data_IF_923015741208
#
_entry.id   IF_923015741208
#
_cell.length_a   1.000
_cell.length_b   1.000
_cell.length_c   1.000
_cell.angle_alpha   90.00
_cell.angle_beta   90.00
_cell.angle_gamma   90.00
#
_symmetry.space_group_name_H-M   'P 1'
#
loop_
_entity.id
_entity.type
_entity.pdbx_description
1 polymer ?
#
# COMPACT_ATOMS: atom_id res chain seq x y z
N UNK A 1 44.17 37.46 -14.90
CA UNK A 1 44.82 39.05 -15.05
C UNK A 1 43.33 39.40 -14.87
N UNK A 2 43.34 39.84 -13.47
CA UNK A 2 42.14 40.63 -12.78
C UNK A 2 42.93 41.95 -12.94
N UNK A 3 42.15 43.45 -13.15
CA UNK A 3 42.15 45.09 -12.72
C UNK A 3 40.87 45.27 -12.38
N UNK A 4 41.44 45.69 -11.21
CA UNK A 4 40.38 46.99 -10.12
C UNK A 4 40.65 48.00 -10.18
N UNK A 5 40.37 49.09 -10.83
CA UNK A 5 41.03 50.77 -11.13
C UNK A 5 42.28 50.74 -12.07
N UNK A 6 43.21 50.79 -11.04
CA UNK A 6 44.43 50.97 -11.32
C UNK A 6 45.76 49.74 -10.49
N UNK A 7 45.12 48.97 -9.81
CA UNK A 7 45.73 47.53 -9.18
C UNK A 7 45.54 46.41 -10.26
N UNK A 8 46.77 45.89 -11.09
CA UNK A 8 46.98 44.65 -11.78
C UNK A 8 47.21 43.24 -10.72
N UNK A 9 46.03 42.41 -10.49
CA UNK A 9 46.47 40.84 -9.76
C UNK A 9 46.53 40.01 -10.81
N UNK A 10 47.20 39.25 -10.65
CA UNK A 10 48.26 38.14 -11.09
C UNK A 10 48.05 37.34 -10.61
N UNK A 11 47.81 35.87 -10.34
CA UNK A 11 48.03 34.86 -9.82
C UNK A 11 48.56 33.44 -10.89
N UNK A 12 50.44 33.18 -10.90
CA UNK A 12 50.02 32.36 -12.31
C UNK A 12 50.02 30.49 -11.67
N UNK A 13 49.72 30.63 -10.08
CA UNK A 13 49.08 29.34 -9.86
C UNK A 13 47.02 29.04 -10.19
N UNK A 14 47.16 30.36 -10.40
CA UNK A 14 45.07 29.81 -11.35
C UNK A 14 45.49 30.23 -12.57
N UNK A 15 45.21 28.91 -13.23
CA UNK A 15 45.10 29.09 -14.64
C UNK A 15 43.19 28.40 -14.84
N UNK A 16 43.23 28.82 -16.24
CA UNK A 16 42.30 28.57 -16.54
C UNK A 16 42.29 27.52 -17.98
N UNK A 17 41.70 26.58 -18.38
CA UNK A 17 42.37 25.47 -19.29
C UNK A 17 40.32 25.25 -20.09
N UNK A 18 41.07 25.88 -21.08
CA UNK A 18 40.04 25.64 -22.49
C UNK A 18 39.82 24.37 -22.71
N UNK A 19 38.96 23.56 -22.90
CA UNK A 19 38.27 22.03 -23.59
C UNK A 19 38.12 22.40 -24.82
N UNK A 20 37.94 21.31 -25.50
CA UNK A 20 37.28 20.95 -27.06
C UNK A 20 36.12 21.11 -26.86
N UNK A 21 34.91 22.21 -27.27
CA UNK A 21 33.30 21.67 -27.61
C UNK A 21 32.97 20.44 -27.15
N UNK A 22 31.79 20.23 -26.27
CA UNK A 22 30.82 19.01 -26.15
C UNK A 22 29.85 18.75 -27.39
N UNK A 23 30.19 17.11 -27.58
CA UNK A 23 29.06 16.90 -28.55
C UNK A 23 28.27 16.06 -28.22
N UNK A 24 27.37 15.67 -29.26
CA UNK A 24 25.99 15.10 -28.66
C UNK A 24 26.18 13.50 -29.86
N UNK A 25 25.74 12.63 -29.24
CA UNK A 25 25.99 11.43 -30.04
C UNK A 25 24.67 10.66 -30.06
N UNK A 26 23.60 10.73 -29.61
CA UNK A 26 22.64 9.93 -29.12
C UNK A 26 21.56 10.42 -27.42
N UNK A 27 20.53 10.39 -27.92
CA UNK A 27 19.56 10.33 -26.75
C UNK A 27 18.77 8.97 -26.67
N UNK A 28 18.86 8.58 -25.54
CA UNK A 28 18.18 7.17 -25.10
C UNK A 28 17.58 7.12 -23.95
N UNK A 29 15.65 7.22 -23.62
CA UNK A 29 15.08 6.80 -25.28
C UNK A 29 15.08 8.22 -26.43
N UNK A 30 14.59 7.43 -26.91
CA UNK A 30 14.39 8.81 -28.31
C UNK A 30 13.04 9.58 -28.32
N UNK A 31 12.36 9.43 -27.19
CA UNK A 31 10.97 9.62 -26.76
C UNK A 31 10.25 10.67 -25.49
N UNK A 32 9.44 11.12 -25.21
CA UNK A 32 9.03 10.98 -24.26
C UNK A 32 7.59 11.26 -24.32
N UNK A 33 6.84 11.63 -22.75
CA UNK A 33 5.29 12.23 -23.08
C UNK A 33 5.28 13.64 -22.89
N UNK A 34 4.55 14.40 -23.51
CA UNK A 34 3.76 15.77 -23.75
C UNK A 34 4.63 16.56 -21.96
N UNK A 35 3.88 16.11 -21.19
CA UNK A 35 4.68 16.69 -19.68
C UNK A 35 6.09 16.56 -19.71
N UNK A 36 6.70 15.96 -20.25
CA UNK A 36 8.24 15.79 -20.01
C UNK A 36 8.82 14.90 -18.45
N UNK A 37 10.12 14.97 -17.98
CA UNK A 37 10.33 14.94 -16.85
C UNK A 37 10.55 13.48 -16.29
N UNK A 38 10.55 12.85 -17.76
CA UNK A 38 10.84 11.33 -17.72
C UNK A 38 12.55 11.51 -18.02
N UNK A 39 13.33 10.25 -17.53
CA UNK A 39 14.66 10.42 -17.58
C UNK A 39 15.26 10.05 -18.99
N UNK A 40 16.20 10.66 -19.57
CA UNK A 40 16.89 10.79 -20.60
C UNK A 40 18.63 10.13 -20.89
N UNK A 41 18.74 9.25 -21.36
CA UNK A 41 20.49 9.04 -20.94
C UNK A 41 20.82 9.75 -22.61
N UNK A 42 22.30 10.70 -22.30
CA UNK A 42 22.47 11.22 -23.67
C UNK A 42 24.12 10.87 -23.80
N UNK A 43 24.33 10.27 -24.40
CA UNK A 43 26.02 10.22 -24.72
C UNK A 43 26.32 10.81 -25.52
N UNK A 44 28.12 11.79 -25.49
CA UNK A 44 28.28 12.62 -25.97
C UNK A 44 30.16 12.43 -25.87
N UNK A 45 30.70 13.52 -26.00
CA UNK A 45 32.62 14.41 -25.96
C UNK A 45 32.09 15.48 -24.92
N UNK A 46 32.85 15.41 -24.25
CA UNK A 46 33.53 16.41 -23.23
C UNK A 46 32.23 17.11 -22.34
N UNK A 47 31.17 16.13 -22.29
CA UNK A 47 30.08 16.50 -21.36
C UNK A 47 30.47 16.65 -19.92
N UNK A 48 31.33 16.62 -19.01
CA UNK A 48 32.26 17.02 -17.81
C UNK A 48 32.69 18.68 -17.82
N UNK A 49 32.83 19.23 -19.29
CA UNK A 49 33.35 20.32 -19.20
C UNK A 49 32.46 21.68 -18.69
N UNK A 50 30.98 21.24 -19.10
CA UNK A 50 29.80 21.87 -19.01
C UNK A 50 29.33 21.64 -17.23
N UNK A 51 28.89 22.90 -16.35
CA UNK A 51 28.55 22.72 -15.36
C UNK A 51 27.40 22.42 -15.40
N UNK A 52 26.32 23.17 -15.69
CA UNK A 52 24.80 23.56 -15.80
C UNK A 52 24.45 23.34 -17.30
N UNK A 53 24.53 21.83 -17.67
CA UNK A 53 23.84 21.36 -19.05
C UNK A 53 22.36 21.72 -18.89
N UNK A 54 21.58 21.85 -19.96
CA UNK A 54 19.79 21.68 -19.87
C UNK A 54 20.21 21.60 -21.10
N UNK A 55 18.57 20.33 -21.31
CA UNK A 55 18.05 19.97 -22.13
C UNK A 55 16.69 21.31 -22.79
N UNK A 56 16.58 21.06 -23.95
CA UNK A 56 16.03 22.37 -24.58
C UNK A 56 15.22 22.07 -25.40
N UNK A 57 13.37 21.77 -25.60
CA UNK A 57 12.89 21.27 -27.35
C UNK A 57 11.36 22.98 -27.60
N UNK A 58 11.61 22.46 -28.58
CA UNK A 58 10.71 23.62 -29.16
C UNK A 58 9.33 22.80 -29.76
N UNK A 59 8.07 23.08 -29.49
CA UNK A 59 7.04 22.49 -30.06
C UNK A 59 6.12 23.72 -30.55
N UNK A 60 5.40 23.72 -31.73
CA UNK A 60 4.71 24.82 -31.88
C UNK A 60 5.05 26.39 -31.21
N UNK A 61 4.38 27.04 -30.51
CA UNK A 61 4.63 28.04 -29.83
C UNK A 61 5.95 28.18 -28.43
N UNK A 62 5.41 27.19 -27.78
CA UNK A 62 5.87 26.51 -26.64
C UNK A 62 7.83 25.89 -26.96
N UNK A 63 7.89 26.99 -26.01
CA UNK A 63 10.08 26.92 -25.69
C UNK A 63 10.25 26.66 -24.61
N UNK A 64 10.57 25.31 -24.03
CA UNK A 64 10.92 24.46 -22.84
C UNK A 64 12.79 24.13 -22.46
N UNK A 65 13.08 24.09 -21.19
CA UNK A 65 14.21 23.84 -21.35
C UNK A 65 13.74 22.95 -19.86
N UNK A 66 14.87 22.14 -19.18
CA UNK A 66 15.22 21.40 -18.25
C UNK A 66 16.65 21.02 -17.73
N UNK A 67 16.78 20.52 -16.88
CA UNK A 67 17.69 20.42 -16.19
C UNK A 67 18.77 18.77 -17.08
N UNK A 68 19.91 18.78 -16.47
CA UNK A 68 21.12 17.78 -16.89
C UNK A 68 21.71 17.58 -15.77
N UNK A 69 22.33 16.22 -15.47
CA UNK A 69 23.05 15.81 -14.54
C UNK A 69 24.28 15.27 -15.46
N UNK A 70 25.26 15.87 -15.21
CA UNK A 70 26.59 14.95 -15.67
C UNK A 70 26.82 13.85 -15.14
N UNK A 71 27.06 12.70 -15.60
CA UNK A 71 27.53 11.50 -14.76
C UNK A 71 28.79 11.44 -15.06
N UNK A 72 29.28 11.23 -16.33
CA UNK A 72 31.07 11.57 -16.78
C UNK A 72 31.29 12.17 -17.73
N UNK A 73 32.49 12.38 -18.39
CA UNK A 73 32.98 13.31 -19.80
C UNK A 73 31.84 12.70 -20.98
N UNK A 74 31.35 11.46 -21.44
CA UNK A 74 30.69 11.11 -22.36
C UNK A 74 29.40 11.00 -22.10
N UNK A 75 28.76 10.64 -20.61
CA UNK A 75 27.12 10.28 -20.68
C UNK A 75 26.82 11.48 -19.08
N UNK A 76 25.61 12.03 -19.62
CA UNK A 76 24.90 12.63 -18.78
C UNK A 76 22.99 12.15 -18.64
N UNK A 77 22.66 12.53 -17.80
CA UNK A 77 21.33 11.93 -17.20
C UNK A 77 20.17 13.37 -17.75
N UNK A 78 19.55 13.69 -18.50
CA UNK A 78 18.92 14.48 -18.65
C UNK A 78 17.27 14.15 -18.27
N UNK A 79 16.26 15.78 -17.75
CA UNK A 79 14.90 15.13 -17.56
C UNK A 79 14.26 16.36 -19.14
N UNK A 80 13.26 15.04 -19.73
CA UNK A 80 12.63 15.32 -20.87
C UNK A 80 12.32 17.34 -20.82
N UNK A 81 12.54 17.84 -21.41
CA UNK A 81 11.44 19.33 -20.90
C UNK A 81 10.04 19.03 -21.92
N UNK A 82 9.23 19.60 -20.45
CA UNK A 82 7.54 19.94 -20.99
C UNK A 82 7.23 20.73 -21.86
N UNK A 83 6.10 20.18 -22.69
CA UNK A 83 5.84 20.43 -24.29
C UNK A 83 3.87 20.73 -23.82
N UNK A 84 3.44 19.98 -22.78
CA UNK A 84 2.33 20.29 -22.49
C UNK A 84 1.38 21.43 -22.80
N UNK A 85 2.37 22.49 -22.81
CA UNK A 85 1.26 23.51 -23.02
C UNK A 85 1.27 24.05 -24.52
N UNK A 86 1.48 22.76 -25.41
CA UNK A 86 1.56 23.38 -26.94
C UNK A 86 -0.03 23.30 -27.19
N UNK A 87 -0.25 24.57 -28.23
CA UNK A 87 -1.43 24.29 -29.29
C UNK A 87 -1.62 23.04 -30.18
N UNK A 88 -0.38 22.32 -30.46
CA UNK A 88 -0.21 21.40 -31.41
C UNK A 88 -1.06 20.21 -30.92
N UNK A 89 -1.34 19.36 -31.69
CA UNK A 89 -1.80 18.16 -30.98
C UNK A 89 -1.00 16.71 -31.18
N UNK A 90 -0.91 16.11 -30.19
CA UNK A 90 -0.07 15.07 -29.73
C UNK A 90 -0.43 13.51 -30.26
N UNK A 91 0.46 13.00 -31.24
CA UNK A 91 -0.46 11.44 -32.24
C UNK A 91 -0.09 10.36 -30.65
N UNK A 92 -0.81 9.14 -31.30
CA UNK A 92 -0.56 8.15 -30.20
C UNK A 92 0.90 7.63 -30.39
N UNK A 93 1.13 7.76 -32.24
CA UNK A 93 2.22 7.03 -32.66
C UNK A 93 3.87 8.41 -32.57
N UNK A 94 3.41 9.31 -31.81
CA UNK A 94 4.38 10.29 -31.33
C UNK A 94 4.34 11.68 -32.48
N UNK A 95 4.96 12.29 -32.14
CA UNK A 95 5.09 13.70 -33.12
C UNK A 95 6.72 14.24 -32.29
N UNK A 96 7.50 14.73 -33.86
CA UNK A 96 8.64 15.12 -33.80
C UNK A 96 8.31 16.74 -33.09
N UNK A 97 9.52 17.09 -32.40
CA UNK A 97 9.16 18.35 -31.98
C UNK A 97 9.99 19.24 -33.32
N UNK A 98 9.85 20.79 -33.04
CA UNK A 98 10.09 21.48 -34.30
C UNK A 98 11.64 21.81 -33.86
N UNK A 99 12.54 21.86 -32.86
CA UNK A 99 13.83 21.63 -32.43
C UNK A 99 13.88 21.21 -31.30
N UNK A 100 15.04 20.44 -31.13
CA UNK A 100 16.02 19.77 -29.92
C UNK A 100 16.52 20.27 -29.54
N UNK A 101 17.18 19.79 -28.48
CA UNK A 101 18.77 20.05 -28.44
C UNK A 101 19.38 20.67 -26.79
N UNK A 102 20.46 21.42 -26.91
CA UNK A 102 21.39 21.17 -25.52
C UNK A 102 21.54 23.01 -25.84
N UNK A 103 21.44 22.93 -23.88
CA UNK A 103 22.05 24.35 -23.66
C UNK A 103 23.61 24.02 -22.58
N UNK A 104 24.66 24.67 -23.75
CA UNK A 104 26.06 24.13 -23.23
C UNK A 104 26.80 25.60 -23.43
N UNK A 105 26.72 26.41 -22.32
CA UNK A 105 27.13 27.88 -22.59
C UNK A 105 26.99 28.48 -24.07
N UNK A 106 27.99 28.78 -24.84
CA UNK A 106 28.42 29.15 -25.95
C UNK A 106 28.09 28.73 -27.02
N UNK A 107 27.61 27.24 -27.03
CA UNK A 107 28.30 26.04 -27.96
C UNK A 107 27.49 26.11 -28.83
N UNK A 108 26.70 26.77 -30.28
CA UNK A 108 26.01 26.63 -30.93
C UNK A 108 25.86 25.20 -31.72
N UNK A 109 26.69 24.25 -31.61
CA UNK A 109 26.60 23.22 -32.78
C UNK A 109 25.14 22.31 -31.65
N UNK A 110 25.06 22.09 -30.51
CA UNK A 110 24.42 21.22 -29.93
C UNK A 110 23.37 22.37 -29.68
N UNK A 111 22.61 23.24 -29.60
CA UNK A 111 21.68 23.98 -29.51
C UNK A 111 20.71 23.62 -30.60
N UNK A 112 20.71 23.05 -31.84
CA UNK A 112 19.57 22.34 -32.12
C UNK A 112 20.52 21.02 -32.63
N UNK A 113 20.06 19.82 -32.12
CA UNK A 113 20.74 18.51 -32.98
C UNK A 113 20.14 17.63 -33.71
N UNK A 114 20.43 17.37 -34.89
CA UNK A 114 19.64 16.51 -36.13
C UNK A 114 19.69 15.02 -35.38
N UNK A 115 18.65 14.87 -34.38
CA UNK A 115 18.25 13.59 -33.61
C UNK A 115 16.64 13.16 -33.82
N UNK A 116 16.38 12.20 -34.35
CA UNK A 116 15.19 11.62 -34.35
C UNK A 116 14.75 11.74 -32.21
N UNK A 117 13.94 12.69 -32.30
CA UNK A 117 13.36 12.10 -30.99
C UNK A 117 11.96 12.89 -31.10
N UNK A 118 10.62 12.02 -30.28
CA UNK A 118 8.90 12.06 -30.36
C UNK A 118 8.89 12.31 -29.02
N UNK A 119 7.97 12.99 -29.07
CA UNK A 119 6.97 13.02 -27.93
C UNK A 119 5.44 12.80 -28.39
N UNK A 120 4.90 11.77 -26.98
CA UNK A 120 3.76 11.05 -27.08
C UNK A 120 2.53 11.82 -26.20
N UNK A 121 1.39 11.55 -26.10
CA UNK A 121 0.54 12.29 -25.29
C UNK A 121 0.33 12.03 -23.84
N UNK A 122 -0.15 12.53 -23.36
CA UNK A 122 0.13 11.98 -21.66
C UNK A 122 -0.73 10.97 -21.19
N UNK A 123 -0.34 10.15 -20.41
CA UNK A 123 -1.66 8.95 -19.73
C UNK A 123 -2.70 9.69 -19.60
N UNK A 124 -3.73 9.33 -19.80
CA UNK A 124 -4.93 9.94 -19.31
C UNK A 124 -5.55 8.91 -18.22
N UNK A 125 -6.05 8.95 -17.08
CA UNK A 125 -6.77 8.54 -16.22
C UNK A 125 -8.53 8.27 -15.98
N UNK A 126 -9.08 7.38 -15.97
CA UNK A 126 -10.55 7.67 -15.44
C UNK A 126 -10.20 8.17 -13.73
N UNK A 127 -11.50 8.93 -13.47
CA UNK A 127 -11.45 8.99 -12.02
C UNK A 127 -12.22 7.40 -11.13
N UNK A 128 -11.57 7.52 -9.91
CA UNK A 128 -11.99 5.93 -9.36
C UNK A 128 -13.31 5.82 -9.09
N UNK A 129 -14.05 6.79 -8.83
CA UNK A 129 -15.38 6.98 -8.59
C UNK A 129 -16.59 7.98 -8.93
N UNK A 130 -17.66 7.83 -9.60
CA UNK A 130 -18.35 9.51 -9.65
C UNK A 130 -18.59 10.12 -8.78
N UNK A 131 -18.17 9.66 -7.63
CA UNK A 131 -18.14 10.83 -6.41
C UNK A 131 -16.56 11.35 -6.04
N UNK A 132 -15.53 10.80 -6.90
CA UNK A 132 -13.96 10.87 -6.43
C UNK A 132 -13.99 10.31 -5.05
N UNK A 133 -14.76 9.29 -4.51
CA UNK A 133 -14.52 8.43 -3.06
C UNK A 133 -14.42 7.22 -3.71
N UNK A 134 -13.53 6.15 -3.55
CA UNK A 134 -14.03 4.68 -3.27
C UNK A 134 -13.38 3.92 -2.43
N UNK A 135 -14.46 3.41 -2.16
CA UNK A 135 -14.26 2.17 -1.00
C UNK A 135 -14.14 1.10 -1.39
N UNK A 136 -12.94 0.68 -0.22
CA UNK A 136 -12.16 -0.72 -0.23
C UNK A 136 -12.42 -1.63 0.58
N UNK A 137 -12.07 -2.68 0.37
CA UNK A 137 -11.67 -4.14 1.16
C UNK A 137 -9.67 -3.83 1.59
N UNK A 138 -9.16 -3.84 3.18
CA UNK A 138 -8.20 -4.25 3.37
C UNK A 138 -7.85 -5.48 2.30
N UNK A 139 -6.74 -5.17 1.47
CA UNK A 139 -5.83 -6.17 0.81
C UNK A 139 -6.49 -6.65 -0.52
N UNK A 140 -7.49 -6.02 -1.16
CA UNK A 140 -8.60 -5.66 -2.33
C UNK A 140 -7.51 -5.17 -3.09
N UNK A 141 -6.68 -5.25 -4.24
CA UNK A 141 -5.92 -4.79 -5.44
C UNK A 141 -6.82 -3.33 -6.02
N UNK A 142 -5.85 -2.40 -6.32
CA UNK A 142 -6.60 -0.55 -6.90
C UNK A 142 -6.28 -0.94 -8.19
N UNK A 143 -7.11 -0.97 -9.11
CA UNK A 143 -7.55 -0.97 -10.38
C UNK A 143 -7.31 0.50 -11.05
N UNK A 144 -6.69 1.03 -11.56
CA UNK A 144 -6.53 2.58 -12.28
C UNK A 144 -7.05 2.53 -13.69
N UNK A 145 -7.85 2.65 -14.21
CA UNK A 145 -7.92 2.67 -15.53
C UNK A 145 -7.42 4.10 -16.96
N UNK A 146 -7.35 3.89 -17.46
CA UNK A 146 -6.69 4.76 -18.23
C UNK A 146 -6.06 4.52 -19.87
N UNK A 147 -6.36 5.56 -20.45
CA UNK A 147 -5.75 5.33 -22.25
C UNK A 147 -4.09 5.70 -21.54
N UNK A 148 -3.65 5.77 -22.89
CA UNK A 148 -1.56 6.04 -23.42
C UNK A 148 -0.91 5.89 -22.00
N UNK A 149 -1.41 4.42 -21.62
CA UNK A 149 -0.12 4.53 -20.23
C UNK A 149 1.03 3.22 -20.67
N UNK A 150 0.70 2.70 -22.05
CA UNK A 150 2.08 2.46 -22.90
C UNK A 150 1.89 3.38 -24.27
N UNK A 151 3.11 4.60 -24.09
CA UNK A 151 2.97 4.73 -25.82
C UNK A 151 3.91 3.40 -26.58
N UNK A 152 3.24 3.84 -27.73
CA UNK A 152 3.68 3.36 -29.06
C UNK A 152 5.01 3.39 -29.27
N UNK A 153 5.92 3.46 -28.43
CA UNK A 153 6.96 3.73 -28.84
C UNK A 153 8.10 2.82 -28.99
N UNK A 154 9.26 2.89 -30.51
CA UNK A 154 10.61 2.09 -30.42
C UNK A 154 10.97 1.87 -29.50
N UNK A 155 11.07 0.45 -28.92
CA UNK A 155 12.23 -0.15 -28.29
C UNK A 155 11.72 -0.90 -26.95
N UNK A 156 12.37 -1.11 -25.62
CA UNK A 156 12.00 -1.70 -24.86
C UNK A 156 11.97 -1.02 -23.12
N UNK A 157 12.53 0.36 -23.92
CA UNK A 157 11.96 1.67 -22.48
C UNK A 157 10.59 1.62 -22.13
N UNK A 158 10.19 1.35 -20.94
CA UNK A 158 8.37 1.73 -20.40
C UNK A 158 8.49 3.01 -19.42
N UNK A 159 7.48 3.50 -19.09
CA UNK A 159 7.28 4.43 -18.55
C UNK A 159 7.55 4.04 -17.16
N UNK A 160 8.25 5.23 -16.24
CA UNK A 160 8.19 4.71 -14.65
C UNK A 160 7.32 5.37 -13.66
N UNK A 161 5.99 4.81 -13.29
CA UNK A 161 4.99 4.93 -12.77
C UNK A 161 4.86 4.93 -11.49
N UNK A 162 4.82 5.64 -10.12
CA UNK A 162 4.43 5.47 -9.13
C UNK A 162 3.68 6.10 -8.68
N UNK A 163 2.79 5.39 -7.79
CA UNK A 163 1.83 5.74 -7.70
C UNK A 163 1.79 5.95 -5.77
N UNK A 164 1.60 6.72 -5.88
CA UNK A 164 1.04 7.25 -4.12
C UNK A 164 0.03 7.09 -3.64
N UNK A 165 -0.65 6.53 -2.47
CA UNK A 165 -1.54 6.55 -1.48
C UNK A 165 -1.14 6.95 -0.30
N UNK A 166 -1.40 7.97 -0.03
CA UNK A 166 -0.94 9.29 0.80
C UNK A 166 0.12 9.24 0.80
N UNK A 167 0.96 9.44 1.26
CA UNK A 167 3.02 9.24 0.98
C UNK A 167 3.54 7.93 0.99
N UNK A 168 2.74 6.70 1.16
CA UNK A 168 3.46 5.54 0.81
C UNK A 168 3.41 5.45 -0.91
N UNK A 169 4.69 4.85 -1.32
CA UNK A 169 4.20 4.51 -2.56
C UNK A 169 3.71 2.68 -2.78
N UNK A 170 3.45 2.09 -3.79
CA UNK A 170 2.28 1.01 -3.70
C UNK A 170 3.14 0.00 -4.57
N UNK A 171 3.36 -1.32 -4.99
CA UNK A 171 4.01 -2.13 -6.43
C UNK A 171 3.17 -1.69 -7.00
N UNK A 172 3.09 -1.71 -8.35
CA UNK A 172 2.72 -1.47 -9.50
C UNK A 172 2.90 -2.93 -10.43
N UNK A 173 1.82 -3.06 -10.90
CA UNK A 173 1.49 -4.02 -12.34
C UNK A 173 1.05 -3.46 -13.68
N UNK A 174 1.58 -2.83 -14.22
CA UNK A 174 1.33 -2.49 -15.60
C UNK A 174 0.73 -3.05 -16.87
N UNK A 175 -0.67 -2.71 -17.48
CA UNK A 175 -1.07 -3.02 -18.32
C UNK A 175 -1.38 -2.18 -19.33
N UNK A 176 -1.89 -2.57 -20.37
CA UNK A 176 -1.53 -1.48 -21.54
C UNK A 176 -2.94 -0.56 -21.44
N UNK A 177 -4.26 -0.87 -20.63
CA UNK A 177 -5.25 0.16 -20.06
C UNK A 177 -5.31 0.50 -18.72
N UNK A 178 -4.36 -0.47 -18.03
CA UNK A 178 -5.18 -0.72 -16.29
C UNK A 178 -4.00 -0.67 -15.75
N UNK A 179 -3.58 0.29 -14.60
CA UNK A 179 -2.27 -0.07 -13.66
C UNK A 179 -3.02 -0.68 -12.71
N UNK A 180 -2.85 -1.58 -11.99
CA UNK A 180 -3.05 -2.67 -10.29
C UNK A 180 -1.91 -2.10 -9.66
N UNK A 181 -2.54 -2.05 -8.50
CA UNK A 181 -1.56 -0.89 -7.16
C UNK A 181 -1.95 -1.61 -6.44
N UNK A 182 -0.81 -3.01 -5.55
CA UNK A 182 -1.06 -3.24 -4.41
C UNK A 182 -0.21 -2.78 -3.29
N UNK A 183 -1.26 -2.49 -1.88
CA UNK A 183 -0.54 -1.58 -1.36
C UNK A 183 -0.42 -2.13 0.29
N UNK A 184 0.15 -1.79 0.83
CA UNK A 184 0.56 -2.84 2.82
C UNK A 184 -0.97 -2.50 3.43
N UNK A 185 -1.36 -3.23 4.08
CA UNK A 185 -2.25 -3.05 5.31
C UNK A 185 -2.18 -1.49 5.86
N UNK A 186 -3.18 -0.27 4.77
CA UNK A 186 -3.51 0.47 5.55
C UNK A 186 -4.84 1.15 5.41
N UNK A 187 -5.74 1.61 6.72
CA UNK A 187 -7.03 1.43 7.09
C UNK A 187 -7.05 3.36 6.98
N UNK A 188 -8.66 4.05 7.13
CA UNK A 188 -8.42 4.93 6.89
C UNK A 188 -8.40 5.65 5.36
N UNK A 189 -8.77 7.04 5.09
CA UNK A 189 -9.12 8.00 4.07
C UNK A 189 -7.55 8.01 3.74
N UNK A 190 -7.65 8.23 2.43
CA UNK A 190 -6.00 8.39 2.01
C UNK A 190 -6.54 9.14 0.24
N UNK A 191 -5.42 10.01 0.00
CA UNK A 191 -5.69 10.57 -1.39
C UNK A 191 -4.88 9.84 -2.32
N UNK A 192 -5.12 9.36 -3.56
CA UNK A 192 -4.32 8.72 -4.86
C UNK A 192 -3.37 9.62 -5.70
N UNK A 193 -2.19 9.52 -6.00
CA UNK A 193 -1.40 10.30 -6.65
C UNK A 193 -0.67 9.71 -7.61
N UNK A 194 -1.54 10.06 -8.50
CA UNK A 194 0.14 9.37 -9.85
C UNK A 194 1.09 9.91 -10.55
N UNK A 195 2.14 9.54 -10.85
CA UNK A 195 3.37 10.03 -11.12
C UNK A 195 4.14 9.50 -12.20
N UNK A 196 4.36 10.19 -13.28
CA UNK A 196 5.05 9.82 -14.28
C UNK A 196 5.88 10.86 -14.57
N UNK A 197 7.16 10.93 -14.71
CA UNK A 197 8.35 12.03 -14.85
C UNK A 197 7.67 13.43 -14.53
N UNK A 198 7.09 14.15 -15.68
CA UNK A 198 6.99 14.98 -15.04
C UNK A 198 5.20 15.32 -14.80
N UNK A 199 4.34 14.41 -15.13
CA UNK A 199 3.34 14.52 -14.88
C UNK A 199 2.69 13.89 -13.81
N UNK A 200 1.63 14.89 -13.38
CA UNK A 200 0.81 14.20 -11.64
C UNK A 200 -0.40 14.38 -11.62
N UNK A 201 -1.29 13.23 -11.46
CA UNK A 201 -2.43 13.29 -11.66
C UNK A 201 -3.21 12.57 -10.07
N UNK A 202 -4.35 13.26 -9.98
CA UNK A 202 -5.15 12.67 -8.44
C UNK A 202 -6.50 12.17 -9.04
N UNK A 203 -6.41 10.98 -8.93
CA UNK A 203 -7.88 10.20 -9.45
C UNK A 203 -9.10 10.37 -8.55
N UNK A 204 -8.52 10.61 -7.16
CA UNK A 204 -9.54 10.43 -6.23
C UNK A 204 -8.62 10.43 -4.50
N UNK A 205 -10.22 10.21 -3.81
CA UNK A 205 -10.13 9.54 -1.89
C UNK A 205 -10.00 7.75 -1.91
N UNK A 206 -9.63 7.49 -1.06
CA UNK A 206 -9.75 5.91 -0.87
C UNK A 206 -9.95 5.51 0.42
N UNK A 207 -11.36 5.02 0.56
CA UNK A 207 -11.39 4.66 2.22
C UNK A 207 -11.74 3.45 1.81
N UNK A 208 -10.31 3.12 3.33
CA UNK A 208 -10.13 1.39 3.47
C UNK A 208 -11.13 1.17 4.91
N UNK A 209 -11.85 0.10 4.46
CA UNK A 209 -12.76 -0.07 6.15
C UNK A 209 -12.08 -1.45 6.61
N UNK A 210 -11.53 -1.49 7.75
CA UNK A 210 -11.25 -2.17 8.52
C UNK A 210 -11.69 -3.05 8.39
N UNK A 211 -11.67 -4.83 8.36
CA UNK A 211 -12.82 -5.75 8.35
C UNK A 211 -13.08 -5.77 10.24
N UNK A 212 -13.83 -5.36 10.79
CA UNK A 212 -14.86 -5.32 11.74
C UNK A 212 -14.99 -6.94 11.76
N UNK A 213 -14.61 -7.93 12.36
CA UNK A 213 -14.89 -9.12 12.47
C UNK A 213 -16.03 -9.61 13.03
N UNK A 214 -16.60 -8.06 14.35
CA UNK A 214 -17.67 -8.29 15.04
C UNK A 214 -18.49 -7.31 14.72
N UNK A 215 -19.25 -7.10 13.63
CA UNK A 215 -20.02 -6.15 13.28
C UNK A 215 -20.93 -6.48 14.96
N UNK A 216 -21.14 -4.89 15.27
CA UNK A 216 -21.79 -4.40 16.39
C UNK A 216 -23.53 -5.23 16.55
N UNK A 217 -24.02 -5.84 15.34
CA UNK A 217 -25.17 -7.05 15.10
C UNK A 217 -24.85 -8.38 15.68
N UNK A 218 -23.45 -8.92 15.57
CA UNK A 218 -22.80 -10.49 15.64
C UNK A 218 -22.75 -10.33 17.57
N UNK A 219 -21.89 -9.28 17.70
CA UNK A 219 -21.92 -9.11 19.00
C UNK A 219 -23.49 -9.43 19.93
N UNK A 220 -23.98 -8.44 19.67
CA UNK A 220 -25.51 -8.50 20.11
C UNK A 220 -26.19 -9.72 19.99
N UNK A 221 -25.99 -10.46 18.52
CA UNK A 221 -26.54 -12.01 18.61
C UNK A 221 -25.68 -12.77 19.14
N UNK A 222 -24.55 -12.80 19.69
CA UNK A 222 -23.74 -13.87 19.98
C UNK A 222 -24.22 -13.70 21.86
N UNK A 223 -23.71 -12.64 22.13
CA UNK A 223 -24.20 -11.96 23.58
C UNK A 223 -25.34 -12.62 23.86
N UNK A 224 -26.20 -12.32 22.88
CA UNK A 224 -28.08 -12.73 23.58
C UNK A 224 -28.01 -13.91 23.64
N UNK A 225 -27.67 -14.74 22.97
CA UNK A 225 -27.69 -16.43 22.43
C UNK A 225 -26.89 -17.25 23.02
N UNK A 226 -26.00 -16.88 23.86
CA UNK A 226 -24.66 -17.08 25.44
C UNK A 226 -25.67 -17.02 25.81
N UNK A 227 -26.69 -16.04 26.44
CA UNK A 227 -26.94 -15.44 27.80
C UNK A 227 -28.48 -16.36 28.26
N UNK A 228 -29.03 -16.31 26.71
CA UNK A 228 -30.32 -17.26 26.77
C UNK A 228 -30.05 -18.63 27.12
N UNK A 229 -28.60 -19.29 26.43
CA UNK A 229 -28.66 -20.45 26.93
C UNK A 229 -28.36 -20.85 27.89
N UNK A 230 -27.75 -19.96 28.45
CA UNK A 230 -26.98 -19.97 30.23
C UNK A 230 -28.15 -19.62 31.33
N UNK A 231 -29.50 -19.08 31.08
CA UNK A 231 -30.46 -18.79 31.67
C UNK A 231 -31.36 -20.22 31.28
N UNK A 232 -31.70 -20.60 30.59
CA UNK A 232 -31.85 -22.31 30.71
C UNK A 232 -31.61 -23.13 31.49
N UNK A 233 -29.93 -23.38 31.04
CA UNK A 233 -29.38 -24.43 31.95
C UNK A 233 -29.72 -23.93 33.09
N UNK A 234 -29.00 -22.85 34.12
CA UNK A 234 -29.76 -22.11 35.46
C UNK A 234 -31.03 -23.12 35.80
N UNK A 235 -32.18 -22.73 35.01
CA UNK A 235 -33.17 -23.23 34.95
C UNK A 235 -33.51 -24.57 35.38
N UNK A 236 -32.96 -25.58 34.63
CA UNK A 236 -32.96 -27.07 34.39
C UNK A 236 -32.36 -27.22 35.69
N UNK A 237 -30.68 -26.70 36.21
CA UNK A 237 -30.23 -26.93 37.45
C UNK A 237 -30.93 -26.83 38.86
N UNK A 238 -32.01 -25.65 38.43
CA UNK A 238 -32.79 -25.46 39.54
C UNK A 238 -33.69 -26.46 40.08
N UNK A 239 -34.56 -26.52 38.57
CA UNK A 239 -35.75 -27.68 38.48
C UNK A 239 -35.35 -29.65 38.72
N UNK A 240 -33.40 -29.17 38.26
CA UNK A 240 -32.91 -30.78 38.98
C UNK A 240 -32.77 -30.67 40.39
N UNK A 241 -32.12 -29.68 40.85
CA UNK A 241 -31.68 -29.65 42.23
C UNK A 241 -33.20 -29.46 43.40
N UNK A 242 -34.26 -29.10 43.02
CA UNK A 242 -35.68 -29.24 43.30
C UNK A 242 -35.79 -31.03 43.42
N UNK A 243 -35.93 -31.28 42.13
CA UNK A 243 -36.44 -32.45 42.32
C UNK A 243 -35.52 -33.47 42.78
N UNK A 244 -34.29 -33.27 42.80
CA UNK A 244 -33.24 -34.22 43.46
C UNK A 244 -33.37 -34.16 45.36
N UNK A 245 -33.77 -32.72 45.61
CA UNK A 245 -34.40 -32.57 46.91
C UNK A 245 -35.80 -33.36 47.14
N UNK A 246 -36.34 -33.41 46.52
CA UNK A 246 -37.71 -33.88 46.36
C UNK A 246 -37.76 -35.26 46.64
N UNK A 247 -36.63 -36.10 45.58
CA UNK A 247 -36.28 -37.36 45.41
C UNK A 247 -36.01 -37.99 47.10
N UNK A 248 -34.76 -37.13 47.49
CA UNK A 248 -34.34 -37.26 49.11
C UNK A 248 -35.17 -37.23 50.22
N UNK A 249 -36.51 -36.51 49.58
CA UNK A 249 -37.67 -36.59 50.85
C UNK A 249 -38.37 -37.75 50.95
N UNK A 250 -38.35 -38.16 49.59
CA UNK A 250 -39.46 -39.20 49.48
C UNK A 250 -38.47 -40.89 49.72
N UNK A 251 -36.68 -40.43 49.62
CA UNK A 251 -36.23 -41.89 50.33
C UNK A 251 -35.98 -41.65 51.57
N UNK A 252 -36.10 -40.20 52.40
CA UNK A 252 -36.11 -40.16 54.16
C UNK A 252 -37.32 -40.53 54.41
N UNK A 253 -38.61 -40.63 53.48
CA UNK A 253 -39.57 -41.13 53.82
C UNK A 253 -39.82 -42.84 53.78
N UNK A 254 -39.01 -43.70 53.34
CA UNK A 254 -38.45 -45.02 53.27
C UNK A 254 -38.00 -45.08 54.81
N UNK A 255 -37.22 -44.32 55.13
CA UNK A 255 -36.35 -44.49 56.17
C UNK A 255 -37.14 -44.34 57.61
N UNK A 256 -38.45 -44.12 57.42
CA UNK A 256 -39.27 -43.90 58.65
C UNK A 256 -40.04 -44.69 58.63
N UNK A 257 -40.11 -45.79 57.77
CA UNK A 257 -40.96 -46.69 57.65
C UNK A 257 -39.77 -48.37 58.79
N UNK A 258 -38.86 -47.71 58.93
CA UNK A 258 -37.60 -48.66 59.20
C UNK A 258 -37.69 -47.85 60.86
N UNK A 259 -38.16 -47.69 61.07
CA UNK A 259 -38.17 -46.85 62.87
C UNK A 259 -39.06 -47.45 64.25
N UNK A 260 -40.09 -47.94 62.90
CA UNK A 260 -41.16 -48.46 63.84
C UNK A 260 -41.05 -50.06 64.01
N UNK A 261 -39.96 -50.86 63.51
CA UNK A 261 -40.22 -51.98 63.93
C UNK A 261 -38.63 -52.14 64.14
N UNK A 262 -37.70 -51.88 65.34
CA UNK A 262 -36.85 -51.35 65.69
C UNK A 262 -36.65 -51.06 67.39
N UNK A 263 -37.58 -51.22 68.00
CA UNK A 263 -38.14 -51.42 69.20
C UNK A 263 -37.78 -52.08 70.70
N UNK A 264 -37.73 -53.38 69.49
CA UNK A 264 -37.62 -54.27 70.81
C UNK A 264 -35.97 -55.26 70.17
N UNK A 265 -35.12 -55.19 71.29
CA UNK A 265 -34.16 -56.17 70.90
C UNK A 265 -32.59 -55.78 70.06
N UNK A 266 -32.25 -54.81 70.20
CA UNK A 266 -30.48 -55.00 69.97
C UNK A 266 -30.16 -53.76 70.99
N UNK A 267 -30.11 -53.74 72.13
CA UNK A 267 -29.55 -53.09 73.61
C UNK A 267 -28.11 -54.04 73.33
N UNK A 268 -26.84 -52.92 73.83
CA UNK A 268 -25.53 -53.12 73.99
C UNK A 268 -24.58 -52.94 72.65
N UNK A 269 -23.98 -51.78 72.05
CA UNK A 269 -22.82 -51.32 72.67
C UNK A 269 -21.76 -52.29 72.16
N UNK A 270 -20.73 -51.59 71.00
CA UNK A 270 -19.03 -51.29 71.59
C UNK A 270 -18.83 -50.43 70.34
N UNK A 271 -18.43 -49.25 70.31
CA UNK A 271 -17.24 -48.82 69.75
C UNK A 271 -16.47 -49.10 68.10
N UNK A 272 -16.25 -48.20 67.44
CA UNK A 272 -14.93 -48.65 66.71
C UNK A 272 -14.76 -47.76 65.03
N UNK A 273 -14.56 -46.13 65.75
CA UNK A 273 -13.65 -45.24 64.83
C UNK A 273 -13.40 -45.36 63.44
N UNK A 274 -13.43 -44.45 62.38
CA UNK A 274 -12.99 -43.97 61.25
C UNK A 274 -13.22 -44.64 60.22
N UNK A 275 -13.77 -43.90 59.11
CA UNK A 275 -13.53 -42.77 58.59
C UNK A 275 -13.28 -42.34 57.15
N UNK A 276 -14.21 -41.64 55.92
CA UNK A 276 -13.53 -41.78 54.57
C UNK A 276 -13.72 -42.71 53.89
N UNK A 277 -13.82 -42.86 52.70
CA UNK A 277 -14.20 -41.94 51.69
C UNK A 277 -15.21 -42.20 49.95
N UNK A 278 -16.01 -42.03 49.97
CA UNK A 278 -17.03 -42.05 48.84
C UNK A 278 -18.11 -41.45 47.93
N UNK A 279 -17.07 -40.27 48.26
CA UNK A 279 -18.01 -39.04 46.95
C UNK A 279 -16.71 -38.80 46.35
N UNK A 280 -16.16 -39.32 45.14
CA UNK A 280 -15.61 -38.22 43.99
C UNK A 280 -15.79 -39.15 42.30
N UNK A 281 -16.92 -39.33 42.30
CA UNK A 281 -17.04 -40.48 41.15
C UNK A 281 -18.06 -39.35 39.58
N UNK A 282 -19.05 -38.46 40.28
CA UNK A 282 -19.74 -37.70 39.23
C UNK A 282 -19.39 -36.11 39.02
N UNK A 283 -18.10 -35.90 39.31
CA UNK A 283 -17.46 -33.85 39.41
C UNK A 283 -16.43 -34.28 38.40
N UNK A 284 -15.76 -35.23 38.46
CA UNK A 284 -14.19 -35.48 37.33
C UNK A 284 -15.57 -35.38 35.87
N UNK A 285 -16.09 -35.78 35.57
CA UNK A 285 -16.87 -36.24 34.11
C UNK A 285 -17.90 -35.21 33.71
N UNK A 286 -18.24 -33.95 34.67
CA UNK A 286 -18.61 -32.77 34.25
C UNK A 286 -17.69 -31.70 33.97
N UNK A 287 -16.14 -31.46 34.88
CA UNK A 287 -14.95 -30.59 34.50
C UNK A 287 -14.63 -31.40 33.10
N UNK A 288 -14.45 -32.66 32.98
CA UNK A 288 -13.59 -32.77 31.72
C UNK A 288 -15.09 -32.44 30.36
N UNK A 289 -15.93 -32.03 30.27
CA UNK A 289 -16.52 -31.80 29.55
C UNK A 289 -16.59 -30.46 29.48
N UNK A 290 -16.68 -29.60 30.25
CA UNK A 290 -16.78 -27.96 30.46
C UNK A 290 -15.06 -27.49 30.38
N UNK A 291 -13.72 -28.45 30.42
CA UNK A 291 -12.65 -28.30 30.16
C UNK A 291 -12.52 -28.26 28.16
N UNK A 292 -13.17 -29.41 27.65
CA UNK A 292 -13.37 -29.95 26.42
C UNK A 292 -13.77 -28.43 25.30
N UNK A 293 -14.81 -28.17 25.74
CA UNK A 293 -15.37 -27.60 25.53
C UNK A 293 -14.64 -25.62 25.37
N UNK A 294 -14.37 -25.22 26.37
CA UNK A 294 -13.22 -24.02 26.10
C UNK A 294 -11.97 -24.43 25.31
N UNK A 295 -11.27 -25.43 25.53
CA UNK A 295 -10.23 -25.87 24.92
C UNK A 295 -10.52 -25.53 23.54
N UNK A 296 -11.69 -26.28 22.70
CA UNK A 296 -11.98 -26.28 21.51
C UNK A 296 -12.39 -24.82 20.80
N UNK A 297 -12.82 -23.88 21.67
CA UNK A 297 -12.74 -22.18 21.57
C UNK A 297 -11.59 -21.28 21.84
N UNK A 298 -10.34 -22.08 21.93
CA UNK A 298 -9.14 -21.46 21.95
C UNK A 298 -8.21 -21.73 20.50
N UNK A 299 -8.92 -23.15 20.04
CA UNK A 299 -7.96 -23.55 19.34
C UNK A 299 -8.15 -23.01 17.39
N UNK A 300 -9.32 -22.78 17.88
CA UNK A 300 -9.77 -22.05 16.00
C UNK A 300 -9.54 -20.75 16.02
N UNK A 301 -8.75 -19.87 17.08
CA UNK A 301 -7.87 -18.79 16.38
C UNK A 301 -6.51 -18.97 15.35
#
# INVERSE_FOLDING_TARGET
>A
MVDINSAELRNPEVKFNYTDDPTILKIEPDWSIASGGTMLTITGTNLATIKEPKMRAKYGAVKSENHCTVVNNTVMVCLAPSVAGSDKSFSEAGNSPDEIGFIMDDVPSVLVVNETFSYHPDPVFEPLSSTGLLELKPGSPLILKGRNLIPSAPGNTKLNYTVLIGETPCVLTLSETQLVCEWPNLTGEHKVTVRVGGFEYSPGTLQIYSDSLLTLPAIIGIGGGGGLLLLVIIIVLIAYKRKSRDADRTLKRLQLQMDNLESRVALECKEGESGGDGRSLALTHLCASVCLCLCLCVCAC
#
